data_IF_991624096323
#
_entry.id   IF_991624096323
#
_cell.length_a   1.000
_cell.length_b   1.000
_cell.length_c   1.000
_cell.angle_alpha   90.00
_cell.angle_beta   90.00
_cell.angle_gamma   90.00
#
_symmetry.space_group_name_H-M   'P 1'
#
loop_
_entity.id
_entity.type
_entity.pdbx_description
1 polymer ?
#
# COMPACT_ATOMS: atom_id res chain seq x y z
N UNK A 1 44.24 33.78 49.25
CA UNK A 1 43.13 34.01 48.34
C UNK A 1 43.00 33.66 47.52
N UNK A 2 42.14 32.21 47.23
CA UNK A 2 41.32 31.51 46.17
C UNK A 2 40.47 31.36 46.13
N UNK A 3 40.02 31.68 44.36
CA UNK A 3 39.21 31.79 43.72
C UNK A 3 38.29 30.62 43.69
N UNK A 4 37.49 30.77 43.57
CA UNK A 4 36.47 29.14 43.50
C UNK A 4 36.30 29.08 42.31
N UNK A 5 36.11 27.99 41.87
CA UNK A 5 35.97 27.76 40.12
C UNK A 5 34.63 27.40 40.05
N UNK A 6 34.22 28.47 39.09
CA UNK A 6 32.55 28.83 38.14
C UNK A 6 32.12 27.94 37.23
N UNK A 7 32.67 26.15 37.49
CA UNK A 7 33.09 25.61 35.86
C UNK A 7 31.60 24.53 35.48
N UNK A 8 30.41 24.73 36.92
CA UNK A 8 29.79 23.25 37.08
C UNK A 8 27.86 23.78 37.10
N UNK A 9 27.97 24.94 36.86
CA UNK A 9 26.51 25.72 36.39
C UNK A 9 26.20 25.32 34.65
N UNK A 10 27.12 25.62 33.88
CA UNK A 10 27.08 25.40 32.78
C UNK A 10 26.92 24.51 32.04
N UNK A 11 27.13 23.00 32.65
CA UNK A 11 26.90 21.88 31.41
C UNK A 11 25.35 21.58 32.11
N UNK A 12 24.97 21.50 33.39
CA UNK A 12 23.59 21.20 33.90
C UNK A 12 22.62 21.94 33.06
N UNK A 13 22.60 23.15 32.84
CA UNK A 13 21.55 24.25 32.07
C UNK A 13 21.81 23.71 30.42
N UNK A 14 22.77 23.33 29.56
CA UNK A 14 22.56 22.75 28.41
C UNK A 14 22.30 21.35 28.35
N UNK A 15 22.48 20.87 29.24
CA UNK A 15 21.66 19.51 29.16
C UNK A 15 19.96 19.52 29.80
N UNK A 16 19.77 20.44 30.65
CA UNK A 16 18.22 20.36 30.64
C UNK A 16 17.38 21.12 29.78
N UNK A 17 18.53 22.22 28.49
CA UNK A 17 17.79 22.90 27.63
C UNK A 17 17.84 21.68 26.20
N UNK A 18 18.65 21.23 26.53
CA UNK A 18 18.54 19.74 24.95
C UNK A 18 18.08 19.03 25.43
N UNK A 19 17.66 19.13 26.84
CA UNK A 19 16.77 17.83 26.70
C UNK A 19 15.30 17.98 27.16
N UNK A 20 14.81 19.72 27.26
CA UNK A 20 13.84 20.30 26.67
C UNK A 20 13.37 20.44 25.18
N UNK A 21 14.32 20.91 24.42
CA UNK A 21 14.02 21.03 22.94
C UNK A 21 13.84 19.20 22.75
N UNK A 22 14.74 18.44 22.76
CA UNK A 22 14.38 17.31 22.57
C UNK A 22 12.90 16.98 22.88
N UNK A 23 12.44 17.12 24.39
CA UNK A 23 10.82 16.69 24.27
C UNK A 23 10.07 17.68 23.73
N UNK A 24 10.23 18.90 23.24
CA UNK A 24 9.12 19.46 22.59
C UNK A 24 9.40 19.33 21.42
N UNK A 25 10.49 18.39 20.52
CA UNK A 25 10.61 18.13 19.25
C UNK A 25 10.03 16.61 19.26
N UNK A 26 10.01 15.86 19.98
CA UNK A 26 8.71 14.56 20.47
C UNK A 26 7.55 14.87 20.42
N UNK A 27 7.34 16.25 21.50
CA UNK A 27 5.84 16.30 22.04
C UNK A 27 5.04 16.89 20.68
N UNK A 28 5.97 17.67 19.60
CA UNK A 28 5.64 18.20 18.37
C UNK A 28 5.39 17.09 17.46
N UNK A 29 6.38 15.98 17.63
CA UNK A 29 5.91 14.84 16.26
C UNK A 29 4.77 13.72 17.05
N UNK A 30 4.38 14.35 18.08
CA UNK A 30 3.11 13.29 18.85
C UNK A 30 2.02 13.97 19.24
N UNK A 31 1.93 15.28 17.62
CA UNK A 31 0.58 15.55 18.09
C UNK A 31 -0.45 14.33 16.82
N UNK A 32 -1.33 13.94 17.57
CA UNK A 32 -2.11 13.05 17.34
C UNK A 32 -3.13 12.91 15.51
N UNK A 33 -2.82 11.96 14.84
CA UNK A 33 -3.75 12.55 13.73
C UNK A 33 -5.38 12.45 14.47
N UNK A 34 -6.01 13.51 14.69
CA UNK A 34 -7.41 13.43 14.71
C UNK A 34 -8.21 12.65 14.27
N UNK A 35 -8.53 12.10 15.40
CA UNK A 35 -10.15 10.98 14.83
C UNK A 35 -9.36 9.55 14.64
N UNK A 36 -8.45 9.52 15.31
CA UNK A 36 -7.47 7.70 15.32
C UNK A 36 -7.87 7.13 13.88
N UNK A 37 -7.85 5.94 14.16
CA UNK A 37 -7.85 4.92 13.31
C UNK A 37 -9.55 5.17 12.63
N UNK A 38 -9.22 4.99 11.12
CA UNK A 38 -10.50 4.86 10.27
C UNK A 38 -11.30 3.65 10.50
N UNK A 39 -12.34 3.52 10.55
CA UNK A 39 -13.45 2.37 10.89
C UNK A 39 -14.44 2.38 9.16
N UNK A 40 -14.97 1.47 8.94
CA UNK A 40 -15.99 1.36 8.23
C UNK A 40 -16.96 0.79 9.20
N UNK A 41 -18.83 1.43 9.03
CA UNK A 41 -19.89 1.18 9.62
C UNK A 41 -21.09 1.36 8.37
N UNK A 42 -21.45 -0.28 7.80
CA UNK A 42 -22.20 -0.29 6.68
C UNK A 42 -21.12 0.39 5.91
N UNK A 43 -21.62 1.19 4.57
CA UNK A 43 -21.02 2.05 3.15
C UNK A 43 -20.74 3.21 3.84
N UNK A 44 -20.20 3.27 4.96
CA UNK A 44 -19.40 4.85 5.06
C UNK A 44 -18.64 4.29 6.55
N UNK A 45 -17.34 5.61 5.78
CA UNK A 45 -16.48 5.51 7.30
C UNK A 45 -16.67 6.20 8.15
N UNK A 46 -15.92 6.13 9.47
CA UNK A 46 -15.74 6.66 10.46
C UNK A 46 -14.39 7.01 11.19
N UNK A 47 -14.13 8.53 11.67
CA UNK A 47 -13.23 8.45 12.46
C UNK A 47 -13.43 7.16 13.84
N UNK A 48 -12.53 7.50 15.21
CA UNK A 48 -12.71 6.99 16.35
C UNK A 48 -13.33 7.50 16.97
N UNK A 49 -13.84 8.56 17.17
CA UNK A 49 -15.09 9.46 17.46
C UNK A 49 -16.15 9.13 16.82
N UNK A 50 -16.28 8.56 16.03
CA UNK A 50 -17.34 8.08 15.37
C UNK A 50 -18.16 9.67 14.38
N UNK A 51 -17.36 10.15 14.38
CA UNK A 51 -17.91 11.00 12.64
C UNK A 51 -17.56 10.85 11.81
N UNK A 52 -18.98 10.92 10.90
CA UNK A 52 -18.64 10.39 9.19
C UNK A 52 -17.43 10.89 8.99
N UNK A 53 -16.67 10.27 7.81
CA UNK A 53 -15.20 10.33 7.24
C UNK A 53 -16.09 10.48 5.64
N UNK A 54 -15.32 11.50 5.31
CA UNK A 54 -15.37 11.44 3.55
C UNK A 54 -13.87 11.50 3.59
N UNK A 55 -13.87 10.27 2.01
CA UNK A 55 -12.93 10.68 1.46
C UNK A 55 -12.22 11.59 0.12
N UNK A 56 -11.72 12.96 0.48
CA UNK A 56 -11.17 13.61 -0.38
C UNK A 56 -9.29 13.63 -0.48
N UNK A 57 -9.20 12.81 -1.99
CA UNK A 57 -8.30 12.34 -2.03
C UNK A 57 -6.84 12.53 -3.32
N UNK A 58 -6.08 11.92 -3.38
CA UNK A 58 -5.25 12.02 -4.40
C UNK A 58 -4.09 10.81 -4.27
N UNK A 59 -3.44 10.49 -5.41
CA UNK A 59 -2.45 9.09 -5.64
C UNK A 59 -1.18 10.12 -5.59
N UNK A 60 0.02 9.90 -4.76
CA UNK A 60 1.19 10.35 -4.54
C UNK A 60 2.16 8.92 -4.18
N UNK A 61 2.03 8.32 -5.31
CA UNK A 61 2.84 6.70 -5.93
C UNK A 61 4.31 6.66 -5.37
N UNK A 62 4.78 8.08 -5.69
CA UNK A 62 6.55 8.38 -5.39
C UNK A 62 6.47 8.64 -3.54
N UNK A 63 5.70 8.85 -2.90
CA UNK A 63 6.17 9.46 -1.74
C UNK A 63 6.83 8.76 -1.51
N UNK A 64 7.31 7.42 -0.95
CA UNK A 64 8.79 6.69 -0.37
C UNK A 64 10.07 6.80 -1.84
N UNK A 65 9.60 6.98 -2.76
CA UNK A 65 10.87 6.95 -3.51
C UNK A 65 11.20 8.37 -3.58
N UNK A 66 10.89 9.70 -3.53
CA UNK A 66 11.13 10.59 -3.80
C UNK A 66 11.82 11.03 -2.06
N UNK A 67 11.17 10.79 -1.11
CA UNK A 67 12.12 10.82 0.29
C UNK A 67 13.01 10.28 0.39
N UNK A 68 13.65 9.34 -0.26
CA UNK A 68 14.97 8.20 -0.55
C UNK A 68 16.08 8.74 -0.35
N UNK A 69 15.92 10.17 -1.47
CA UNK A 69 16.49 10.83 -2.36
C UNK A 69 16.72 12.29 -1.58
N UNK A 70 17.81 12.74 -0.43
CA UNK A 70 17.81 13.99 0.17
C UNK A 70 17.86 14.97 -0.81
N UNK A 71 18.27 14.97 -2.43
CA UNK A 71 17.64 16.34 -3.31
C UNK A 71 16.79 16.52 -3.65
N UNK A 72 15.59 15.46 -3.42
CA UNK A 72 14.02 15.27 -3.82
C UNK A 72 13.21 14.98 -2.60
N UNK A 73 13.76 15.23 -1.33
CA UNK A 73 13.17 14.97 -0.41
C UNK A 73 11.56 16.01 -0.12
N UNK A 74 12.30 17.59 0.01
CA UNK A 74 11.22 18.59 -0.09
C UNK A 74 10.34 18.33 -0.90
N UNK A 75 10.02 18.08 -2.46
CA UNK A 75 9.00 17.54 -2.74
C UNK A 75 7.54 17.13 -1.88
N UNK A 76 7.80 15.84 -1.31
CA UNK A 76 7.09 15.54 -0.41
C UNK A 76 6.01 16.51 0.72
N UNK A 77 6.97 17.34 1.37
CA UNK A 77 6.60 18.39 2.21
C UNK A 77 5.66 18.81 0.89
N UNK A 78 6.22 19.22 0.23
CA UNK A 78 5.50 20.43 -1.10
C UNK A 78 3.99 19.78 -1.07
N UNK A 79 4.29 18.77 -1.76
CA UNK A 79 2.64 17.73 -2.18
C UNK A 79 2.21 17.74 -1.23
N UNK A 80 2.57 17.57 0.35
CA UNK A 80 1.38 17.66 1.60
C UNK A 80 0.74 18.79 1.95
N UNK A 81 1.64 19.63 1.96
CA UNK A 81 1.32 21.14 2.32
C UNK A 81 0.08 21.76 1.15
N UNK A 82 0.42 21.12 -0.27
CA UNK A 82 -0.55 21.81 -1.65
C UNK A 82 -1.55 20.82 -1.06
N UNK A 83 -2.05 19.81 -0.59
CA UNK A 83 -3.05 19.21 -0.68
C UNK A 83 -3.28 19.44 0.53
N UNK A 84 -3.10 19.86 1.55
CA UNK A 84 -3.82 20.13 3.11
C UNK A 84 -4.54 21.28 2.33
N UNK A 85 -4.08 22.15 1.44
CA UNK A 85 -4.37 23.89 1.26
C UNK A 85 -5.50 23.50 0.48
N UNK A 86 -5.76 22.21 -0.55
CA UNK A 86 -6.51 22.54 -1.39
C UNK A 86 -7.74 21.36 -0.20
N UNK A 87 -7.49 20.77 0.56
CA UNK A 87 -8.39 19.99 1.34
C UNK A 87 -8.49 18.74 1.09
N UNK A 88 -7.58 18.57 0.66
CA UNK A 88 -7.35 16.64 0.70
C UNK A 88 -7.26 16.01 1.91
N UNK A 89 -7.93 15.21 2.31
CA UNK A 89 -7.41 14.26 3.58
C UNK A 89 -7.04 12.53 3.54
N UNK A 90 -6.75 12.23 2.62
CA UNK A 90 -6.55 11.13 1.89
C UNK A 90 -5.51 11.53 0.76
N UNK A 91 -4.35 10.31 1.19
CA UNK A 91 -3.39 9.91 0.29
C UNK A 91 -3.09 8.46 -0.33
N UNK A 92 -3.22 7.91 -1.34
CA UNK A 92 -2.69 6.64 -1.90
C UNK A 92 -1.31 6.62 -2.34
N UNK A 93 -0.76 6.06 -2.05
CA UNK A 93 1.29 5.61 -2.06
C UNK A 93 1.39 4.13 -1.63
N UNK A 94 2.62 4.12 -2.66
CA UNK A 94 3.33 2.52 -2.87
C UNK A 94 4.30 2.42 -1.55
N UNK A 95 3.87 1.36 -0.48
CA UNK A 95 4.58 0.94 0.32
C UNK A 95 5.60 -0.59 -0.57
N UNK A 96 5.66 -0.30 -1.24
CA UNK A 96 6.75 -1.11 -2.43
C UNK A 96 7.39 -0.55 -3.52
N UNK A 97 8.56 -1.38 -3.70
CA UNK A 97 9.56 -0.80 -4.41
C UNK A 97 10.84 -1.98 -4.57
N UNK A 98 9.98 -2.90 -6.16
CA UNK A 98 11.33 -4.24 -5.52
C UNK A 98 11.73 -4.40 -6.57
N UNK A 99 13.40 -4.31 -6.34
CA UNK A 99 14.32 -4.79 -6.85
C UNK A 99 14.49 -3.43 -7.61
N UNK A 100 15.63 -3.12 -8.77
CA UNK A 100 16.15 -2.16 -9.30
C UNK A 100 16.65 -0.69 -8.39
N UNK A 101 16.36 0.22 -9.12
CA UNK A 101 17.29 1.67 -8.42
C UNK A 101 16.19 2.08 -7.58
N UNK A 102 16.76 1.95 -6.11
CA UNK A 102 16.12 2.72 -4.71
C UNK A 102 14.98 1.47 -4.47
N UNK A 103 15.32 0.37 -4.52
CA UNK A 103 14.20 -0.41 -4.33
C UNK A 103 14.36 -0.56 -2.60
N UNK A 104 12.92 -0.33 -2.03
CA UNK A 104 12.74 -0.66 -0.99
C UNK A 104 13.08 -2.47 -0.61
N UNK A 105 12.71 -2.96 -1.72
CA UNK A 105 13.49 -4.67 -1.66
C UNK A 105 14.24 -5.05 -2.44
N UNK A 106 15.30 -5.17 -2.13
CA UNK A 106 16.40 -5.27 -2.76
C UNK A 106 16.62 -6.88 -3.30
N UNK A 107 16.13 -7.90 -2.35
CA UNK A 107 15.95 -9.35 -2.76
C UNK A 107 14.56 -9.67 -1.93
N UNK A 108 14.06 -11.32 -2.10
CA UNK A 108 12.97 -11.29 -0.99
C UNK A 108 13.51 -11.86 -0.11
N UNK A 109 12.89 -10.82 1.21
CA UNK A 109 13.01 -10.47 2.60
C UNK A 109 14.57 -9.93 3.24
N UNK A 110 15.26 -9.04 1.98
CA UNK A 110 15.98 -8.12 1.94
C UNK A 110 15.88 -6.55 1.79
N UNK A 111 16.10 -5.74 2.67
CA UNK A 111 15.42 -4.19 2.63
C UNK A 111 16.38 -3.11 2.14
N UNK A 112 16.26 -2.61 1.94
CA UNK A 112 17.12 -0.76 2.31
C UNK A 112 16.55 -0.07 3.16
N UNK A 113 17.39 -0.27 4.22
CA UNK A 113 16.68 0.76 5.31
C UNK A 113 17.02 2.14 5.21
N UNK A 114 17.55 2.61 4.23
CA UNK A 114 17.50 4.01 3.57
C UNK A 114 15.89 4.49 3.30
N UNK A 115 15.87 3.59 1.85
CA UNK A 115 14.17 3.92 1.78
C UNK A 115 13.06 3.06 2.04
N UNK A 116 13.29 2.45 3.65
CA UNK A 116 12.25 2.14 4.53
C UNK A 116 12.11 3.39 5.45
N UNK A 117 13.38 4.02 6.03
CA UNK A 117 13.33 5.35 6.27
C UNK A 117 12.57 6.38 5.81
N UNK A 118 12.37 6.41 4.32
CA UNK A 118 11.59 7.45 3.38
C UNK A 118 10.39 6.92 3.67
N UNK A 119 9.99 6.22 3.51
CA UNK A 119 8.65 5.14 3.86
C UNK A 119 7.81 5.87 5.41
N UNK A 120 8.53 6.33 6.40
CA UNK A 120 8.59 6.56 7.63
C UNK A 120 8.62 7.98 7.60
N UNK A 121 9.33 8.90 6.57
CA UNK A 121 9.50 10.34 7.01
C UNK A 121 7.95 10.51 5.65
N UNK A 122 7.64 9.86 5.17
CA UNK A 122 6.13 10.00 4.34
C UNK A 122 4.56 9.70 5.29
N UNK A 123 5.11 9.12 6.12
CA UNK A 123 3.76 8.95 6.97
C UNK A 123 4.03 9.83 7.94
N UNK A 124 4.97 10.08 8.92
CA UNK A 124 5.28 11.83 9.70
C UNK A 124 4.93 12.90 8.78
N UNK A 125 5.59 13.20 7.64
CA UNK A 125 4.65 14.23 7.07
C UNK A 125 2.99 14.17 6.50
N UNK A 126 2.49 13.35 6.22
CA UNK A 126 1.14 12.73 6.16
C UNK A 126 0.62 13.63 7.33
N UNK A 127 1.12 12.47 8.65
CA UNK A 127 0.44 13.33 9.71
C UNK A 127 0.41 14.76 10.42
N UNK A 128 1.26 15.39 9.73
CA UNK A 128 1.91 16.58 10.28
C UNK A 128 1.15 17.75 8.99
N UNK A 129 0.46 17.24 7.86
CA UNK A 129 -0.65 17.38 7.20
C UNK A 129 -1.65 17.09 7.37
N UNK A 130 -2.13 16.47 8.63
CA UNK A 130 -3.59 15.84 8.88
C UNK A 130 -4.05 15.15 7.54
N UNK A 131 -3.16 14.25 6.73
CA UNK A 131 -3.27 13.56 5.53
C UNK A 131 -2.93 12.43 6.33
N UNK A 132 -4.19 11.20 5.14
CA UNK A 132 -4.15 9.64 5.94
C UNK A 132 -3.38 8.80 4.64
N UNK A 133 -2.78 8.08 5.06
CA UNK A 133 -2.60 6.96 3.76
C UNK A 133 -2.96 5.90 3.10
N UNK A 134 -3.47 5.19 2.51
CA UNK A 134 -3.79 3.98 1.62
C UNK A 134 -2.35 3.57 1.28
N UNK A 135 -1.85 2.19 2.09
CA UNK A 135 -0.48 1.87 1.19
C UNK A 135 -0.57 0.42 0.56
N UNK A 136 -0.22 0.51 -0.57
CA UNK A 136 -0.27 -0.58 -1.20
C UNK A 136 1.39 -1.26 -0.99
N UNK A 137 0.92 -3.04 -1.14
CA UNK A 137 1.78 -3.62 -0.79
C UNK A 137 2.68 -4.34 -1.88
N UNK A 138 2.09 -4.36 -3.44
CA UNK A 138 2.71 -4.70 -4.58
C UNK A 138 1.92 -4.47 -5.58
N UNK A 139 2.81 -4.39 -6.88
CA UNK A 139 2.12 -3.56 -7.98
C UNK A 139 1.95 -4.89 -8.69
N UNK A 140 0.92 -4.99 -9.41
CA UNK A 140 0.54 -5.69 -10.96
C UNK A 140 1.60 -5.67 -11.88
N UNK A 141 1.64 -4.39 -12.36
CA UNK A 141 2.84 -4.05 -13.09
C UNK A 141 4.40 -4.19 -12.53
N UNK A 142 4.92 -3.70 -13.88
CA UNK A 142 6.64 -3.62 -13.69
C UNK A 142 7.18 -2.54 -12.80
N UNK A 143 6.67 -1.32 -13.00
CA UNK A 143 7.23 -0.58 -12.42
C UNK A 143 7.29 -0.67 -11.01
N UNK A 144 8.25 0.04 -10.40
CA UNK A 144 8.99 -0.23 -9.39
C UNK A 144 8.94 -1.83 -8.74
N UNK A 145 8.76 -2.54 -9.32
CA UNK A 145 8.80 -4.48 -9.53
C UNK A 145 7.90 -5.00 -9.86
N UNK A 146 6.73 -5.44 -8.65
CA UNK A 146 5.41 -5.44 -8.55
C UNK A 146 5.66 -7.37 -8.77
N UNK A 147 4.59 -8.31 -9.54
CA UNK A 147 4.35 -9.26 -9.37
C UNK A 147 5.58 -9.82 -10.60
N UNK A 148 5.68 -9.35 -11.32
CA UNK A 148 7.04 -9.42 -12.66
C UNK A 148 8.45 -9.84 -11.96
N UNK A 149 8.74 -8.72 -10.92
CA UNK A 149 9.79 -8.78 -10.17
C UNK A 149 9.98 -10.05 -9.19
N UNK A 150 8.94 -10.59 -8.20
CA UNK A 150 8.46 -11.58 -7.52
C UNK A 150 8.91 -12.96 -8.75
N UNK A 151 8.13 -13.29 -9.76
CA UNK A 151 8.54 -14.23 -11.00
C UNK A 151 9.73 -14.38 -10.84
N UNK A 152 10.66 -13.18 -11.36
CA UNK A 152 12.30 -13.11 -12.10
C UNK A 152 12.71 -13.74 -10.85
N UNK A 153 12.74 -13.18 -9.59
CA UNK A 153 13.42 -13.50 -8.00
C UNK A 153 13.29 -15.13 -8.07
N UNK A 154 11.70 -15.76 -8.53
CA UNK A 154 11.88 -17.15 -8.29
C UNK A 154 12.66 -17.93 -9.86
N UNK A 155 11.80 -17.62 -10.90
CA UNK A 155 13.30 -18.38 -12.19
C UNK A 155 14.64 -17.85 -11.53
N UNK A 156 15.23 -16.57 -11.32
CA UNK A 156 16.33 -16.61 -10.87
C UNK A 156 17.06 -17.82 -9.63
N UNK A 157 15.91 -18.34 -8.71
CA UNK A 157 16.41 -18.95 -7.51
C UNK A 157 16.05 -20.33 -8.17
N UNK A 158 16.00 -20.52 -9.17
CA UNK A 158 15.83 -21.92 -9.81
C UNK A 158 14.58 -23.00 -9.89
N UNK A 159 13.29 -21.53 -9.54
CA UNK A 159 11.91 -22.48 -9.42
C UNK A 159 11.63 -22.22 -10.87
N UNK A 160 10.53 -22.89 -10.86
CA UNK A 160 9.91 -22.93 -11.63
C UNK A 160 8.90 -22.12 -11.71
N UNK A 161 8.83 -20.81 -12.45
CA UNK A 161 7.83 -19.92 -12.63
C UNK A 161 7.55 -19.76 -14.00
N UNK A 162 6.77 -20.06 -14.42
CA UNK A 162 6.07 -20.00 -16.34
C UNK A 162 5.97 -18.53 -16.89
N UNK A 163 5.04 -17.60 -15.89
CA UNK A 163 4.76 -16.36 -16.22
C UNK A 163 4.39 -15.65 -14.85
N UNK A 164 4.15 -14.21 -14.60
CA UNK A 164 3.95 -13.21 -14.10
C UNK A 164 3.04 -13.72 -12.88
N UNK A 165 1.79 -14.31 -13.49
CA UNK A 165 0.86 -14.91 -12.72
C UNK A 165 0.91 -16.22 -11.72
N UNK A 166 1.87 -16.91 -11.65
CA UNK A 166 2.61 -17.96 -10.76
C UNK A 166 2.81 -17.30 -9.86
N UNK A 167 2.94 -15.47 -9.38
CA UNK A 167 2.56 -14.78 -8.27
C UNK A 167 1.56 -15.08 -7.32
N UNK A 168 0.53 -15.65 -7.88
CA UNK A 168 -0.83 -15.93 -6.86
C UNK A 168 -0.66 -17.44 -6.71
N UNK A 169 -0.31 -18.83 -7.33
CA UNK A 169 0.03 -19.61 -6.72
C UNK A 169 1.06 -20.27 -6.54
N UNK A 170 2.27 -19.72 -6.95
CA UNK A 170 3.35 -20.42 -6.43
C UNK A 170 3.61 -20.10 -5.12
N UNK A 171 3.66 -21.41 -3.79
CA UNK A 171 3.94 -20.91 -2.59
C UNK A 171 4.91 -20.38 -2.19
N UNK A 172 6.47 -20.52 -3.30
CA UNK A 172 7.41 -19.24 -2.63
C UNK A 172 7.20 -17.89 -3.03
N UNK A 173 6.48 -17.48 -3.99
CA UNK A 173 6.46 -16.21 -4.44
C UNK A 173 5.35 -15.40 -3.34
N UNK A 174 4.12 -16.44 -2.55
CA UNK A 174 3.06 -16.55 -1.87
C UNK A 174 3.96 -16.07 -0.42
N UNK A 175 4.79 -16.94 -0.20
CA UNK A 175 5.99 -16.68 1.23
C UNK A 175 6.61 -15.80 1.09
N UNK A 176 7.00 -15.51 0.04
CA UNK A 176 7.74 -13.88 -0.01
C UNK A 176 6.90 -12.66 0.21
N UNK A 177 5.44 -12.71 -0.74
CA UNK A 177 4.65 -11.73 -0.36
C UNK A 177 4.51 -11.46 1.35
N UNK A 178 4.14 -12.59 1.69
CA UNK A 178 3.76 -12.53 3.30
C UNK A 178 4.86 -12.08 4.06
N UNK A 179 5.96 -12.43 3.47
CA UNK A 179 7.19 -11.76 4.44
C UNK A 179 6.89 -10.47 4.19
N UNK A 180 7.02 -9.67 3.06
CA UNK A 180 7.04 -8.46 2.91
C UNK A 180 5.96 -7.63 3.66
N UNK A 181 4.45 -8.15 3.26
CA UNK A 181 3.17 -7.54 4.31
C UNK A 181 3.72 -7.56 6.01
N UNK A 182 4.29 -8.35 6.11
CA UNK A 182 4.57 -8.83 7.74
C UNK A 182 5.62 -7.60 7.86
N UNK A 183 7.14 -7.41 7.67
CA UNK A 183 7.42 -6.60 7.44
C UNK A 183 7.22 -5.31 7.28
N UNK A 184 6.40 -4.99 6.64
CA UNK A 184 6.30 -3.34 6.59
C UNK A 184 4.96 -3.17 7.73
N UNK A 185 4.31 -3.99 8.02
CA UNK A 185 2.83 -4.12 8.99
C UNK A 185 3.57 -4.12 10.08
N UNK A 186 4.61 -5.03 10.76
CA UNK A 186 5.33 -4.41 11.57
C UNK A 186 6.55 -3.87 11.98
N UNK A 187 6.75 -2.86 11.30
CA UNK A 187 8.02 -1.63 11.07
C UNK A 187 7.84 -0.72 12.08
N UNK A 188 8.76 -0.33 12.58
CA UNK A 188 8.48 0.74 14.03
C UNK A 188 8.97 1.70 13.55
N UNK A 189 8.83 2.86 12.57
CA UNK A 189 8.12 4.29 12.78
C UNK A 189 9.45 4.48 13.04
N UNK A 190 11.07 5.50 12.24
CA UNK A 190 12.07 5.27 13.33
C UNK A 190 12.58 6.39 13.88
N UNK A 191 10.82 7.58 13.21
CA UNK A 191 10.76 8.99 13.45
C UNK A 191 9.61 9.11 14.62
N UNK A 192 8.24 8.47 14.36
CA UNK A 192 7.54 8.72 15.36
C UNK A 192 7.45 7.66 16.94
N UNK A 193 8.56 6.46 16.87
CA UNK A 193 8.56 5.47 17.27
C UNK A 193 7.06 4.45 17.00
N UNK A 194 6.06 5.05 16.53
CA UNK A 194 4.96 3.91 16.20
C UNK A 194 5.04 2.73 15.22
N UNK A 195 4.44 1.62 15.83
CA UNK A 195 4.40 0.52 14.98
C UNK A 195 3.54 0.41 13.97
N UNK A 196 3.85 0.22 12.59
CA UNK A 196 2.57 0.93 11.59
C UNK A 196 1.28 0.68 11.33
N UNK A 197 1.61 -1.03 12.00
CA UNK A 197 0.12 -1.68 12.29
C UNK A 197 -0.79 -1.09 13.64
N UNK A 198 -0.18 0.11 14.29
CA UNK A 198 -0.85 0.37 15.42
C UNK A 198 -1.11 2.57 14.58
N UNK A 199 -0.49 3.09 13.50
CA UNK A 199 0.12 4.01 13.82
C UNK A 199 -2.08 4.67 12.66
N UNK A 200 -1.90 5.53 13.01
CA UNK A 200 -3.50 6.05 12.74
C UNK A 200 -3.57 6.77 11.58
N UNK A 201 -2.32 7.31 10.91
CA UNK A 201 -2.30 7.92 9.91
C UNK A 201 -2.35 7.13 9.02
N UNK A 202 -1.73 5.49 8.74
CA UNK A 202 -2.50 4.86 7.99
C UNK A 202 -4.17 4.91 7.76
N UNK A 203 -5.14 5.32 6.80
CA UNK A 203 -6.05 4.73 6.26
C UNK A 203 -6.63 3.37 6.27
N UNK A 204 -6.02 2.71 5.26
CA UNK A 204 -6.16 1.06 4.92
C UNK A 204 -4.90 0.75 4.84
N UNK A 205 -4.73 -0.82 4.16
CA UNK A 205 -3.88 -1.34 3.98
C UNK A 205 -4.53 -1.55 2.39
N UNK A 206 -3.59 -2.01 1.17
CA UNK A 206 -4.43 -2.43 -0.43
C UNK A 206 -3.46 -3.78 -0.96
N UNK A 207 -3.92 -4.64 -1.00
CA UNK A 207 -3.39 -5.86 -1.15
C UNK A 207 -2.25 -5.59 -2.47
N UNK A 208 -2.76 -5.13 -3.65
CA UNK A 208 -1.92 -5.02 -4.45
C UNK A 208 -2.26 -4.04 -6.08
N UNK A 209 -1.81 -3.34 -6.21
CA UNK A 209 -2.08 -2.46 -7.31
C UNK A 209 -3.06 -3.19 -8.37
N UNK A 210 -4.25 -3.04 -8.73
CA UNK A 210 -4.58 -3.04 -9.80
C UNK A 210 -4.24 -4.43 -10.47
N UNK A 211 -4.83 -5.78 -9.19
CA UNK A 211 -4.32 -6.79 -9.77
C UNK A 211 -5.03 -7.75 -11.10
N UNK A 212 -3.92 -7.97 -11.89
CA UNK A 212 -4.70 -8.96 -13.22
C UNK A 212 -4.32 -10.36 -13.37
N UNK A 213 -5.03 -11.29 -13.53
CA UNK A 213 -4.69 -12.72 -13.72
C UNK A 213 -4.60 -13.25 -15.38
N UNK A 214 -4.35 -12.86 -16.37
CA UNK A 214 -4.72 -13.32 -17.57
C UNK A 214 -4.79 -14.62 -18.16
N UNK A 215 -3.81 -15.71 -17.18
CA UNK A 215 -3.96 -16.69 -17.54
C UNK A 215 -4.86 -17.60 -16.58
N UNK A 216 -5.98 -17.07 -16.37
CA UNK A 216 -7.60 -17.28 -15.55
C UNK A 216 -8.38 -16.36 -15.85
N UNK A 217 -8.87 -15.84 -17.05
CA UNK A 217 -10.01 -15.16 -17.35
C UNK A 217 -11.50 -15.80 -16.59
N UNK A 218 -11.26 -16.59 -15.69
CA UNK A 218 -12.56 -16.57 -14.97
C UNK A 218 -12.51 -16.75 -13.72
N UNK A 219 -11.21 -16.10 -13.44
CA UNK A 219 -10.66 -15.47 -11.88
C UNK A 219 -11.24 -16.21 -11.30
N UNK A 220 -11.12 -17.72 -11.01
CA UNK A 220 -11.11 -18.46 -10.06
C UNK A 220 -9.69 -18.85 -8.99
N UNK A 221 -8.26 -17.87 -9.82
CA UNK A 221 -7.35 -18.25 -9.03
C UNK A 221 -6.95 -16.91 -8.22
N UNK A 222 -7.18 -15.80 -8.45
CA UNK A 222 -7.96 -14.61 -7.31
C UNK A 222 -9.00 -14.79 -6.39
N UNK A 223 -10.32 -15.26 -6.76
CA UNK A 223 -11.60 -15.59 -6.26
C UNK A 223 -12.40 -17.14 -6.26
N UNK A 224 -13.54 -16.63 -5.73
CA UNK A 224 -13.75 -18.32 -5.10
C UNK A 224 -14.46 -18.89 -6.46
N UNK A 225 -14.32 -20.45 -6.90
CA UNK A 225 -14.68 -21.06 -7.55
C UNK A 225 -16.28 -21.11 -7.48
N UNK A 226 -17.45 -21.07 -8.27
CA UNK A 226 -19.00 -20.95 -7.75
C UNK A 226 -20.13 -22.64 -7.89
N UNK A 227 -18.72 -23.83 -8.13
CA UNK A 227 -19.19 -24.57 -8.09
C UNK A 227 -17.94 -25.41 -7.08
N UNK A 228 -18.46 -25.97 -6.14
CA UNK A 228 -17.79 -26.16 -4.68
C UNK A 228 -17.48 -28.36 -5.42
N UNK A 229 -16.52 -28.77 -5.77
CA UNK A 229 -15.86 -29.86 -4.94
C UNK A 229 -15.08 -30.01 -4.52
N UNK A 230 -14.74 -31.11 -3.81
CA UNK A 230 -13.75 -31.43 -2.69
C UNK A 230 -12.55 -31.31 -2.78
N UNK A 231 -12.14 -31.03 -4.15
CA UNK A 231 -10.95 -30.68 -4.78
C UNK A 231 -10.80 -29.71 -4.43
N UNK A 232 -11.32 -28.20 -4.93
CA UNK A 232 -11.52 -27.11 -5.29
C UNK A 232 -11.11 -26.69 -4.10
N UNK A 233 -10.98 -27.36 -2.72
CA UNK A 233 -11.46 -26.81 -0.86
C UNK A 233 -10.01 -26.46 0.01
N UNK A 234 -9.39 -27.09 -1.18
CA UNK A 234 -7.89 -26.65 -0.93
C UNK A 234 -6.98 -25.43 -1.33
N UNK A 235 -7.76 -25.19 -2.80
CA UNK A 235 -7.04 -24.07 -3.33
C UNK A 235 -7.68 -22.83 -2.49
N UNK A 236 -6.92 -22.53 -1.49
CA UNK A 236 -6.86 -20.97 -1.20
C UNK A 236 -6.49 -20.16 -2.04
N UNK A 237 -7.58 -19.49 -2.39
CA UNK A 237 -7.76 -18.39 -3.41
C UNK A 237 -6.85 -16.90 -2.81
N UNK A 238 -6.03 -16.41 -3.25
CA UNK A 238 -4.67 -15.62 -3.19
C UNK A 238 -5.32 -14.33 -2.01
N UNK A 239 -6.88 -13.66 -2.54
CA UNK A 239 -7.13 -12.97 -1.96
C UNK A 239 -7.83 -13.31 -0.40
N UNK A 240 -8.36 -14.63 -0.41
CA UNK A 240 -8.71 -14.89 0.93
C UNK A 240 -7.42 -15.32 2.01
N UNK A 241 -6.39 -15.68 1.68
CA UNK A 241 -5.12 -16.23 1.71
C UNK A 241 -4.16 -15.05 2.44
N UNK A 242 -4.04 -14.02 1.59
CA UNK A 242 -3.68 -12.62 2.02
C UNK A 242 -4.32 -11.86 2.71
N UNK A 243 -5.96 -11.47 2.63
CA UNK A 243 -6.41 -10.99 3.98
C UNK A 243 -6.47 -10.73 4.94
N UNK A 244 -6.93 -12.58 5.50
CA UNK A 244 -6.51 -13.53 6.37
C UNK A 244 -5.11 -13.57 6.94
N UNK A 245 -4.54 -13.33 6.43
CA UNK A 245 -2.99 -12.91 6.79
C UNK A 245 -2.57 -11.59 6.99
N UNK A 246 -2.95 -10.52 6.44
CA UNK A 246 -2.53 -9.09 7.01
C UNK A 246 -3.90 -9.29 8.32
N UNK A 247 -5.18 -9.53 8.41
CA UNK A 247 -5.50 -9.18 9.67
C UNK A 247 -5.42 -10.30 10.72
N UNK A 248 -4.25 -11.16 10.88
CA UNK A 248 -3.81 -12.43 11.99
C UNK A 248 -2.99 -10.83 12.29
N UNK A 249 -2.08 -10.12 11.55
CA UNK A 249 -1.29 -8.68 11.88
C UNK A 249 -1.86 -7.87 12.97
N UNK A 250 -2.33 -7.38 11.91
CA UNK A 250 -3.24 -6.30 12.11
C UNK A 250 -4.43 -6.15 11.96
N UNK A 251 -5.23 -6.15 12.95
CA UNK A 251 -6.96 -6.24 13.32
C UNK A 251 -7.23 -4.80 13.28
N UNK A 252 -6.68 -3.66 13.09
CA UNK A 252 -7.11 -2.19 13.46
C UNK A 252 -7.68 -1.62 12.13
N UNK A 253 -6.50 -1.71 11.27
CA UNK A 253 -6.73 -0.75 9.92
C UNK A 253 -7.82 -1.56 8.93
N UNK A 254 -8.63 -0.92 8.21
CA UNK A 254 -8.80 -1.55 6.93
C UNK A 254 -7.96 -2.23 6.22
N UNK A 255 -8.72 -3.18 5.28
CA UNK A 255 -8.00 -3.82 4.02
C UNK A 255 -8.77 -3.75 3.08
N UNK A 256 -8.30 -3.46 2.00
CA UNK A 256 -9.00 -3.68 0.50
C UNK A 256 -8.06 -4.61 -0.73
N UNK A 257 -8.63 -4.52 -1.68
CA UNK A 257 -7.58 -5.34 -2.80
C UNK A 257 -6.87 -4.62 -3.26
N UNK A 258 -7.08 -3.77 -4.25
CA UNK A 258 -6.77 -2.52 -4.89
C UNK A 258 -7.55 -2.72 -6.46
N UNK A 259 -8.20 -3.01 -6.46
CA UNK A 259 -9.37 -3.60 -7.96
C UNK A 259 -9.58 -2.23 -8.48
N UNK A 260 -9.08 -2.74 -10.05
CA UNK A 260 -10.05 -1.87 -11.34
C UNK A 260 -11.10 -1.98 -11.24
N UNK A 261 -11.60 -2.46 -10.82
CA UNK A 261 -13.03 -2.77 -10.55
C UNK A 261 -14.04 -3.85 -11.69
N UNK A 262 -13.22 -4.53 -12.55
CA UNK A 262 -14.06 -5.29 -13.67
C UNK A 262 -14.64 -6.47 -12.92
N UNK A 263 -15.95 -7.24 -13.74
CA UNK A 263 -16.82 -8.18 -13.31
C UNK A 263 -15.95 -9.20 -13.93
N UNK A 264 -16.79 -10.40 -13.32
CA UNK A 264 -15.84 -11.33 -13.75
C UNK A 264 -17.01 -12.33 -14.59
N UNK A 265 -17.34 -13.04 -15.85
CA UNK A 265 -17.59 -14.09 -16.77
C UNK A 265 -18.94 -14.20 -16.41
N UNK A 266 -19.27 -14.72 -15.79
CA UNK A 266 -21.00 -15.36 -15.40
C UNK A 266 -21.81 -13.65 -15.38
N UNK A 267 -21.46 -12.53 -15.39
CA UNK A 267 -22.45 -11.00 -15.29
C UNK A 267 -22.92 -10.41 -16.27
N UNK A 268 -23.30 -11.45 -17.43
CA UNK A 268 -23.40 -11.44 -19.30
C UNK A 268 -24.13 -10.25 -19.52
N UNK A 269 -25.12 -9.35 -19.31
CA UNK A 269 -25.35 -7.80 -19.39
C UNK A 269 -24.79 -6.80 -18.90
N UNK A 270 -24.44 -6.87 -17.85
CA UNK A 270 -23.81 -5.80 -16.76
C UNK A 270 -22.31 -5.22 -16.97
N UNK A 271 -21.61 -5.48 -17.46
CA UNK A 271 -20.46 -5.93 -17.80
C UNK A 271 -20.28 -4.15 -19.04
N UNK A 272 -21.19 -4.25 -20.62
CA UNK A 272 -20.89 -3.88 -21.17
C UNK A 272 -21.14 -2.44 -20.69
N UNK A 273 -22.19 -2.16 -19.97
CA UNK A 273 -22.42 -0.50 -19.47
C UNK A 273 -21.42 -0.44 -18.67
N UNK A 274 -20.74 -1.08 -18.01
CA UNK A 274 -19.73 -0.66 -16.87
C UNK A 274 -18.45 -0.73 -17.17
N UNK A 275 -18.06 -1.17 -18.50
CA UNK A 275 -16.81 -0.83 -19.69
C UNK A 275 -17.28 -0.86 -21.01
N UNK A 276 -16.79 0.38 -21.34
CA UNK A 276 -17.07 0.32 -22.69
C UNK A 276 -16.05 -0.28 -23.77
N UNK A 277 -15.27 -1.30 -23.20
CA UNK A 277 -13.99 -2.16 -23.99
C UNK A 277 -14.08 -3.16 -23.35
N UNK A 278 -13.53 -4.04 -23.83
CA UNK A 278 -13.08 -5.69 -23.46
C UNK A 278 -12.39 -5.84 -22.15
N UNK A 279 -13.30 -6.40 -21.19
CA UNK A 279 -12.69 -6.63 -19.92
C UNK A 279 -12.21 -8.26 -19.22
N UNK A 280 -12.70 -9.38 -21.02
CA UNK A 280 -13.46 -10.69 -19.97
C UNK A 280 -11.89 -10.80 -19.58
N UNK A 281 -10.35 -11.06 -20.48
CA UNK A 281 -9.30 -11.21 -19.99
C UNK A 281 -8.65 -10.93 -18.42
N UNK A 282 -9.12 -9.98 -17.77
CA UNK A 282 -8.94 -9.40 -16.93
C UNK A 282 -8.52 -10.36 -15.56
N UNK A 283 -9.17 -11.68 -15.54
CA UNK A 283 -9.52 -12.32 -14.50
C UNK A 283 -9.52 -11.90 -13.40
N UNK A 284 -10.26 -11.03 -13.19
CA UNK A 284 -10.85 -10.41 -11.79
C UNK A 284 -12.19 -10.45 -11.79
N UNK A 285 -12.82 -10.72 -10.53
CA UNK A 285 -14.50 -10.76 -10.54
C UNK A 285 -15.02 -9.63 -9.33
N UNK A 286 -15.05 -8.65 -9.77
CA UNK A 286 -15.29 -7.47 -8.79
C UNK A 286 -16.32 -8.08 -7.30
N UNK A 287 -17.90 -8.36 -7.70
CA UNK A 287 -17.91 -8.91 -6.92
C UNK A 287 -18.24 -10.21 -6.28
N UNK A 288 -17.28 -10.84 -6.55
CA UNK A 288 -16.77 -12.17 -6.20
C UNK A 288 -15.48 -12.00 -5.05
N UNK A 289 -14.50 -11.09 -5.69
CA UNK A 289 -13.40 -10.44 -4.60
C UNK A 289 -13.80 -9.44 -3.16
N UNK A 290 -14.57 -9.00 -3.53
CA UNK A 290 -15.23 -7.77 -2.65
C UNK A 290 -16.20 -8.79 -2.00
N UNK A 291 -16.62 -9.85 -2.17
CA UNK A 291 -17.20 -10.90 -0.77
C UNK A 291 -16.56 -11.35 0.06
N UNK A 292 -15.57 -11.76 -0.07
CA UNK A 292 -14.20 -12.24 1.02
C UNK A 292 -14.10 -11.59 1.95
N UNK A 293 -14.71 -12.64 3.05
CA UNK A 293 -14.18 -12.16 4.19
C UNK A 293 -12.66 -11.46 4.55
N UNK A 294 -12.48 -10.12 5.24
CA UNK A 294 -11.20 -9.51 5.49
C UNK A 294 -11.14 -8.19 4.98
N UNK A 295 -12.09 -8.40 3.42
CA UNK A 295 -12.16 -7.58 2.70
C UNK A 295 -13.24 -6.10 3.37
N UNK A 296 -13.03 -4.77 3.63
CA UNK A 296 -13.65 -3.70 4.14
C UNK A 296 -14.06 -2.91 3.41
N UNK A 297 -13.39 -2.66 2.37
CA UNK A 297 -14.30 -1.37 1.32
C UNK A 297 -13.23 -1.94 0.18
N UNK A 298 -14.41 -1.51 -1.15
CA UNK A 298 -14.55 -1.84 -2.56
C UNK A 298 -13.66 -0.52 -3.45
N UNK A 299 -12.82 -0.51 -4.13
CA UNK A 299 -12.35 0.31 -4.72
C UNK A 299 -12.43 -0.07 -6.76
N UNK A 300 -12.73 1.22 -7.26
CA UNK A 300 -12.66 1.20 -8.41
C UNK A 300 -11.98 2.16 -9.07
N UNK A 301 -11.12 1.68 -10.44
CA UNK A 301 -10.02 2.26 -10.79
C UNK A 301 -10.81 3.18 -12.58
N UNK A 302 -10.71 4.23 -13.05
CA UNK A 302 -11.92 4.68 -14.14
C UNK A 302 -10.55 5.23 -14.96
N UNK A 303 -10.00 5.13 -15.98
CA UNK A 303 -9.25 6.06 -17.49
C UNK A 303 -9.80 5.75 -18.32
N UNK A 304 -10.95 6.84 -18.82
CA UNK A 304 -11.16 6.42 -19.96
C UNK A 304 -10.65 6.60 -21.40
N UNK A 305 -9.73 7.53 -21.06
CA UNK A 305 -9.05 7.78 -22.31
C UNK A 305 -7.85 6.18 -22.92
N UNK A 306 -7.52 5.65 -21.83
CA UNK A 306 -6.55 4.57 -21.99
C UNK A 306 -7.62 3.53 -22.20
N UNK A 307 -9.21 3.58 -22.05
CA UNK A 307 -9.98 2.61 -22.56
C UNK A 307 -10.50 3.10 -23.84
N UNK A 308 -10.42 3.69 -24.52
CA UNK A 308 -11.21 4.39 -25.57
C UNK A 308 -9.81 4.73 -26.74
N UNK A 309 -8.68 4.30 -26.67
CA UNK A 309 -8.10 4.69 -28.16
C UNK A 309 -8.17 3.41 -29.49
N UNK A 310 -9.00 4.07 -29.85
CA UNK A 310 -9.87 3.62 -30.87
C UNK A 310 -8.62 3.64 -32.25
N UNK A 311 -7.61 3.83 -32.28
CA UNK A 311 -6.26 3.87 -33.11
C UNK A 311 -5.08 3.21 -32.73
N UNK A 312 -5.16 3.14 -31.62
CA UNK A 312 -3.79 2.52 -30.54
C UNK A 312 -4.06 1.03 -31.19
N UNK A 313 -3.02 0.30 -31.43
CA UNK A 313 -2.71 -1.31 -31.43
C UNK A 313 -2.67 -1.69 -29.43
N UNK A 314 -3.34 -2.68 -29.55
CA UNK A 314 -3.80 -2.85 -28.74
C UNK A 314 -2.48 -2.85 -27.18
N UNK A 315 -2.46 -2.25 -26.51
CA UNK A 315 -1.54 -1.81 -25.41
C UNK A 315 -0.96 -3.31 -25.26
N UNK A 316 0.25 -3.38 -26.04
CA UNK A 316 0.82 -4.90 -25.35
C UNK A 316 1.13 -5.01 -23.81
N UNK A 317 0.48 -6.46 -23.88
CA UNK A 317 0.28 -6.71 -22.59
C UNK A 317 1.22 -6.24 -21.44
N UNK A 318 0.72 -5.71 -20.29
CA UNK A 318 1.95 -5.76 -19.52
C UNK A 318 2.71 -3.72 -18.98
N UNK A 319 2.12 -3.32 -19.55
CA UNK A 319 2.60 -1.78 -19.38
C UNK A 319 1.57 -0.79 -18.74
N UNK A 320 2.24 -0.43 -17.25
CA UNK A 320 1.51 0.33 -16.56
C UNK A 320 0.80 1.47 -17.26
N UNK A 321 0.02 2.44 -16.95
CA UNK A 321 -0.23 3.69 -17.51
C UNK A 321 0.27 4.41 -17.01
N UNK A 322 0.79 4.34 -15.85
CA UNK A 322 1.80 5.46 -14.76
C UNK A 322 3.10 5.74 -15.58
N UNK A 323 3.59 7.10 -15.43
CA UNK A 323 5.10 7.30 -15.79
C UNK A 323 6.07 6.52 -14.81
N UNK A 324 7.14 5.61 -15.40
CA UNK A 324 8.00 5.20 -14.35
C UNK A 324 8.92 6.39 -13.39
#
# INVERSE_FOLDING_TARGET
MARPSTSVRSTSLRLLLGALLAHQLLVLVAADIKGGIISRKGTQFFDANGNPFLVHGCNFYWLMYQAADPSSRNLVDDVLEDAQRLGLNVGRTWAFADGGYRALQLSPGVYDETVFQALDYALVQARKHNMRLVLSLVNNYENYGGKPQYALWGRQRGHHVPNDDAFYTHPVLRTWYKNHVKRVLTRVNTISGIAYKDDPTIFAWELINEPRCETDPSGNTMAYAIQLTEETSEMQKWVKEMAAYVKSIDKKHMLEIGLEGFYGPKHGISRRWAYPFNTDNTGTDYIRLNKIANIDYATVHSYPDLCYDATAKPNPAGTSPWPS
#
